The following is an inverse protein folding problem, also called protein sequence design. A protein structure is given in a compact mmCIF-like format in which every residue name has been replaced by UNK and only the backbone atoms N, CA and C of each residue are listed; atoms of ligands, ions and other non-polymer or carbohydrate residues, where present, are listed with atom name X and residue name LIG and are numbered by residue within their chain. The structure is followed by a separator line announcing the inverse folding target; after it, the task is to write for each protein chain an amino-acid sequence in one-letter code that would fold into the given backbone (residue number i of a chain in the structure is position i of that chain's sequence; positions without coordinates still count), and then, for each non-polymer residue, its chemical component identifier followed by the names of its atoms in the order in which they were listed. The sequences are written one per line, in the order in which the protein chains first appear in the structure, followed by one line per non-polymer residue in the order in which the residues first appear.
data_IF_069204447756
#
_entry.id   IF_069204447756
#
_cell.length_a   1.000
_cell.length_b   1.000
_cell.length_c   1.000
_cell.angle_alpha   90.00
_cell.angle_beta   90.00
_cell.angle_gamma   90.00
#
_symmetry.space_group_name_H-M   'P 1'
#
loop_
_entity.id
_entity.type
_entity.pdbx_description
1 polymer ?
#
# COMPACT_ATOMS: atom_id res chain seq x y z
N UNK A 1 -23.85 -11.66 18.58
CA UNK A 1 -24.08 -10.33 19.32
C UNK A 1 -22.36 -9.69 18.62
N UNK A 2 -21.51 -10.14 18.48
CA UNK A 2 -20.09 -9.37 17.74
C UNK A 2 -20.83 -9.19 16.30
N UNK A 3 -21.11 -10.04 15.72
CA UNK A 3 -21.41 -10.31 14.10
C UNK A 3 -22.56 -8.73 13.72
N UNK A 4 -23.44 -8.97 14.67
CA UNK A 4 -24.14 -7.37 14.46
C UNK A 4 -23.38 -6.33 14.71
N UNK A 5 -22.47 -5.88 15.94
CA UNK A 5 -21.77 -5.06 16.50
C UNK A 5 -20.76 -4.56 15.27
N UNK A 6 -19.99 -5.40 14.93
CA UNK A 6 -19.23 -5.46 13.41
C UNK A 6 -19.79 -4.72 12.45
N UNK A 7 -21.06 -5.48 11.94
CA UNK A 7 -22.01 -5.08 10.73
C UNK A 7 -22.79 -3.94 11.74
N UNK A 8 -22.70 -3.21 12.16
CA UNK A 8 -23.10 -1.95 12.52
C UNK A 8 -22.42 -0.80 12.92
N UNK A 9 -20.80 -0.96 12.84
CA UNK A 9 -19.95 0.14 12.98
C UNK A 9 -19.22 -0.38 11.48
N UNK A 10 -19.38 -0.80 10.68
CA UNK A 10 -19.02 -1.11 9.47
C UNK A 10 -20.20 -0.95 7.92
N UNK A 11 -21.53 -1.34 8.38
CA UNK A 11 -22.61 -0.85 7.52
C UNK A 11 -23.30 0.40 7.89
N UNK A 12 -23.66 0.83 9.18
CA UNK A 12 -24.40 1.57 9.60
C UNK A 12 -24.58 3.04 10.67
N UNK A 13 -22.22 3.05 10.91
CA UNK A 13 -22.25 4.16 12.29
C UNK A 13 -21.65 5.37 11.05
N UNK A 14 -21.71 5.43 9.79
CA UNK A 14 -21.58 6.35 8.61
C UNK A 14 -22.91 7.10 8.02
N UNK A 15 -23.43 7.35 8.51
CA UNK A 15 -25.23 7.91 8.06
C UNK A 15 -24.98 8.72 7.35
N UNK A 16 -23.32 9.58 7.59
CA UNK A 16 -23.26 10.88 6.53
C UNK A 16 -22.85 11.10 5.59
N UNK A 17 -21.67 9.87 5.16
CA UNK A 17 -21.43 9.89 3.50
C UNK A 17 -23.05 10.27 2.39
N UNK A 18 -23.14 11.72 1.76
CA UNK A 18 -24.00 11.75 1.03
C UNK A 18 -23.77 10.55 -0.15
N UNK A 19 -24.86 9.58 -0.12
CA UNK A 19 -25.02 8.18 -0.99
C UNK A 19 -25.65 9.71 -2.83
N UNK A 20 -25.56 11.04 -2.74
CA UNK A 20 -26.07 11.25 -3.93
C UNK A 20 -24.56 11.68 -4.47
N UNK A 21 -23.74 11.43 -4.49
CA UNK A 21 -22.28 11.90 -5.07
C UNK A 21 -21.43 10.73 -5.68
N UNK A 22 -22.44 8.98 -5.64
CA UNK A 22 -21.46 8.63 -5.87
C UNK A 22 -22.29 8.23 -7.70
N UNK A 23 -21.07 7.71 -8.29
CA UNK A 23 -21.01 7.10 -10.11
C UNK A 23 -21.92 5.92 -9.65
N UNK A 24 -23.07 5.64 -10.56
CA UNK A 24 -23.57 4.81 -10.85
C UNK A 24 -23.56 3.45 -11.58
N UNK A 25 -22.20 3.10 -10.53
CA UNK A 25 -21.19 2.18 -10.97
C UNK A 25 -22.07 0.79 -10.88
N UNK A 26 -21.93 0.03 -11.74
CA UNK A 26 -22.75 -1.58 -11.66
C UNK A 26 -21.85 -2.17 -10.69
N UNK A 27 -22.54 -2.30 -9.27
CA UNK A 27 -21.52 -3.16 -8.41
C UNK A 27 -22.38 -4.76 -8.86
N UNK A 28 -20.87 -5.26 -8.78
CA UNK A 28 -21.54 -7.15 -9.57
C UNK A 28 -22.17 -7.59 -8.04
N UNK A 29 -23.14 -8.20 -8.61
CA UNK A 29 -24.55 -8.95 -7.56
C UNK A 29 -23.81 -10.04 -6.80
N UNK A 30 -23.20 -9.60 -5.48
CA UNK A 30 -22.66 -10.53 -4.32
C UNK A 30 -23.64 -11.24 -3.43
N UNK A 31 -23.11 -12.36 -3.81
CA UNK A 31 -24.51 -13.64 -2.89
C UNK A 31 -24.68 -12.83 -1.36
N UNK A 32 -25.90 -12.74 -1.12
CA UNK A 32 -26.12 -12.25 0.22
C UNK A 32 -26.22 -10.75 0.87
N UNK A 33 -25.73 -10.09 -0.82
CA UNK A 33 -25.98 -8.36 0.01
C UNK A 33 -26.83 -8.06 -0.94
N UNK A 34 -27.46 -6.68 -0.60
CA UNK A 34 -28.58 -6.20 -1.07
C UNK A 34 -27.44 -4.87 -1.68
N UNK A 35 -27.36 -4.21 -3.08
CA UNK A 35 -26.57 -3.24 -3.52
C UNK A 35 -26.40 -2.29 -2.71
N UNK A 36 -27.40 -1.71 -1.47
CA UNK A 36 -27.23 -0.77 -1.20
C UNK A 36 -26.03 -1.03 -0.04
N UNK A 37 -25.67 -1.95 0.87
CA UNK A 37 -24.77 -2.87 1.71
C UNK A 37 -23.59 -2.73 1.07
N UNK A 38 -23.51 -3.34 -0.20
CA UNK A 38 -22.35 -3.21 -0.91
C UNK A 38 -21.89 -1.87 -1.65
N UNK A 39 -22.92 -1.03 -2.03
CA UNK A 39 -22.28 0.22 -1.60
C UNK A 39 -22.01 1.17 -0.05
N UNK A 40 -22.35 0.71 0.72
CA UNK A 40 -22.12 1.26 1.97
C UNK A 40 -20.75 0.80 2.49
N UNK A 41 -20.37 -0.62 1.92
CA UNK A 41 -19.27 -1.66 2.64
C UNK A 41 -18.28 -0.68 1.81
N UNK A 42 -18.11 -0.64 0.15
CA UNK A 42 -17.29 -0.23 -0.25
C UNK A 42 -16.65 1.43 -0.06
N UNK A 43 -17.95 2.24 0.39
CA UNK A 43 -18.00 3.27 0.96
C UNK A 43 -16.64 3.39 2.11
N UNK A 44 -17.27 2.74 3.36
CA UNK A 44 -16.54 2.42 4.49
C UNK A 44 -15.35 2.17 4.24
N UNK A 45 -14.43 1.27 3.06
CA UNK A 45 -13.64 0.79 3.23
C UNK A 45 -12.34 1.74 2.36
N UNK A 46 -12.87 2.50 1.40
CA UNK A 46 -13.20 3.55 0.77
C UNK A 46 -12.39 4.81 1.54
N UNK A 47 -12.76 5.29 2.47
CA UNK A 47 -12.62 6.10 3.41
C UNK A 47 -11.88 5.77 4.53
N UNK A 48 -12.00 4.69 4.97
CA UNK A 48 -10.67 3.97 6.03
C UNK A 48 -9.57 4.16 5.18
N UNK A 49 -9.19 3.40 4.02
CA UNK A 49 -8.41 3.53 3.54
C UNK A 49 -7.57 4.87 3.18
N UNK A 50 -8.55 6.20 2.95
CA UNK A 50 -7.97 7.37 3.09
C UNK A 50 -7.54 7.40 4.18
N UNK A 51 -7.84 7.77 5.33
CA UNK A 51 -7.56 7.89 6.33
C UNK A 51 -6.36 7.49 6.89
N UNK A 52 -5.63 6.07 6.20
CA UNK A 52 -4.42 5.88 6.46
C UNK A 52 -3.26 6.53 5.62
N UNK A 53 -3.94 7.15 5.14
CA UNK A 53 -2.77 8.30 4.25
C UNK A 53 -2.42 9.36 5.20
N UNK A 54 -2.84 9.92 6.65
CA UNK A 54 -2.87 10.50 7.22
C UNK A 54 -1.46 10.09 8.63
N UNK A 55 -0.45 10.81 8.73
CA UNK A 55 1.21 10.04 9.33
C UNK A 55 0.63 10.10 10.67
N UNK A 56 -0.26 11.10 11.16
CA UNK A 56 -0.94 10.71 12.78
C UNK A 56 -1.90 9.41 13.28
N UNK A 57 -2.15 8.84 12.17
CA UNK A 57 -2.89 7.62 12.55
C UNK A 57 -1.64 6.75 12.51
N UNK A 58 -2.24 5.39 13.14
CA UNK A 58 -1.03 3.94 13.15
C UNK A 58 -1.56 3.24 11.75
N UNK A 59 -1.33 2.81 11.50
CA UNK A 59 -1.13 1.68 10.37
C UNK A 59 -1.85 0.63 10.52
N UNK A 60 -2.79 0.24 10.83
CA UNK A 60 -3.44 -0.97 11.26
C UNK A 60 -4.98 -1.26 10.33
N UNK A 61 -4.57 -1.81 9.28
CA UNK A 61 -5.16 -2.55 8.22
C UNK A 61 -5.82 -3.90 8.09
N UNK A 62 -6.22 -4.46 9.53
CA UNK A 62 -5.99 -5.94 9.92
C UNK A 62 -7.92 -5.88 9.54
N UNK A 63 -8.67 -5.39 10.38
CA UNK A 63 -10.37 -5.46 9.39
C UNK A 63 -10.51 -5.13 8.24
N UNK A 64 -9.70 -4.37 7.46
CA UNK A 64 -9.94 -4.46 6.13
C UNK A 64 -9.37 -5.42 5.13
N UNK A 65 -8.37 -6.01 5.78
CA UNK A 65 -7.35 -6.94 4.91
C UNK A 65 -8.76 -8.08 5.52
N UNK A 66 -9.33 -8.63 6.12
CA UNK A 66 -9.80 -9.42 6.72
C UNK A 66 -11.28 -9.10 6.17
N UNK A 67 -11.85 -8.16 6.00
CA UNK A 67 -12.96 -7.94 5.14
C UNK A 67 -12.90 -7.88 3.63
N UNK A 68 -11.83 -7.24 2.73
CA UNK A 68 -11.45 -7.69 1.16
C UNK A 68 -11.00 -9.06 1.00
N UNK A 69 -10.36 -9.88 1.98
CA UNK A 69 -10.38 -11.51 2.13
C UNK A 69 -11.86 -12.13 1.86
N UNK A 70 -12.46 -12.01 2.81
CA UNK A 70 -13.94 -12.55 2.69
C UNK A 70 -14.64 -11.84 1.54
N UNK A 71 -14.67 -11.00 0.81
CA UNK A 71 -15.58 -10.28 0.22
C UNK A 71 -14.70 -11.07 -1.39
N UNK A 72 -13.33 -10.88 -1.27
CA UNK A 72 -12.61 -11.80 -2.39
C UNK A 72 -12.42 -13.41 -2.75
N UNK A 73 -13.45 -13.62 -1.97
CA UNK A 73 -13.42 -15.47 -1.97
C UNK A 73 -15.11 -15.73 -2.79
N UNK A 74 -16.15 -14.57 -1.95
CA UNK A 74 -17.51 -14.50 -2.75
C UNK A 74 -17.34 -13.59 -4.18
N UNK A 75 -17.34 -12.56 -3.90
CA UNK A 75 -16.94 -11.71 -5.33
C UNK A 75 -15.67 -11.03 -5.88
N UNK A 76 -14.60 -11.70 -6.19
CA UNK A 76 -13.47 -10.99 -6.59
C UNK A 76 -13.43 -10.03 -7.61
N UNK A 77 -14.12 -9.93 -8.33
CA UNK A 77 -14.71 -8.52 -8.94
C UNK A 77 -15.09 -7.54 -8.65
N UNK A 78 -15.76 -7.65 -7.66
CA UNK A 78 -16.35 -6.58 -6.42
C UNK A 78 -14.71 -5.85 -5.73
N UNK A 79 -13.79 -6.88 -5.36
CA UNK A 79 -12.81 -6.45 -4.85
C UNK A 79 -11.69 -5.38 -5.40
N UNK A 80 -11.76 -6.06 -6.80
CA UNK A 80 -11.00 -5.76 -7.78
C UNK A 80 -11.17 -4.00 -8.19
N UNK A 81 -12.78 -3.56 -8.38
CA UNK A 81 -13.38 -2.48 -8.31
C UNK A 81 -13.19 -1.67 -7.07
N UNK A 82 -13.05 -1.94 -5.62
CA UNK A 82 -12.75 -1.71 -4.73
C UNK A 82 -10.81 -0.77 -4.90
N UNK A 83 -10.39 -2.49 -4.93
CA UNK A 83 -8.64 -1.74 -5.41
C UNK A 83 -8.33 -1.01 -6.38
N UNK A 84 -9.28 -1.08 -7.88
CA UNK A 84 -9.42 0.05 -8.35
C UNK A 84 -9.61 1.70 -7.96
N UNK A 85 -10.90 2.01 -7.66
CA UNK A 85 -11.73 2.77 -6.81
C UNK A 85 -10.36 3.51 -6.00
N UNK A 86 -9.75 2.28 -4.99
CA UNK A 86 -8.76 3.16 -3.84
C UNK A 86 -7.56 3.64 -4.61
N UNK A 87 -6.82 2.88 -5.57
CA UNK A 87 -5.81 3.54 -6.41
C UNK A 87 -6.07 4.63 -7.04
N UNK A 88 -7.28 4.96 -7.89
CA UNK A 88 -7.63 6.31 -8.54
C UNK A 88 -7.81 7.26 -7.30
N UNK A 89 -8.12 7.00 -5.67
CA UNK A 89 -8.42 8.53 -5.30
C UNK A 89 -6.66 8.98 -5.00
N UNK A 90 -5.72 8.46 -5.17
CA UNK A 90 -4.66 9.07 -4.88
C UNK A 90 -3.44 8.33 -5.93
N UNK A 91 -3.86 8.57 -7.19
CA UNK A 91 -2.68 8.15 -8.47
C UNK A 91 -2.47 9.39 -8.76
N UNK A 92 -0.91 9.82 -9.48
CA UNK A 92 -0.49 11.06 -9.94
C UNK A 92 -1.32 11.47 -10.95
N UNK A 93 -1.85 10.52 -11.76
CA UNK A 93 -2.25 10.56 -12.92
C UNK A 93 -3.62 9.57 -13.46
N UNK A 94 -4.20 10.08 -12.58
CA UNK A 94 -5.68 9.19 -12.97
C UNK A 94 -6.51 9.12 -14.16
N UNK A 95 -6.24 10.19 -14.87
CA UNK A 95 -6.86 10.13 -16.19
C UNK A 95 -6.64 9.39 -17.08
N UNK A 96 -5.55 8.69 -17.20
CA UNK A 96 -4.88 7.95 -18.10
C UNK A 96 -5.22 6.32 -17.64
N UNK A 97 -5.92 6.59 -16.61
CA UNK A 97 -6.15 4.88 -16.65
C UNK A 97 -7.11 4.57 -16.82
N UNK A 98 -7.21 3.37 -17.27
CA UNK A 98 -8.55 2.90 -18.17
C UNK A 98 -9.23 1.44 -17.52
N UNK A 99 -8.28 0.71 -17.04
CA UNK A 99 -7.90 -0.38 -16.30
C UNK A 99 -7.30 -0.55 -15.08
N UNK A 100 -7.41 -1.39 -13.90
CA UNK A 100 -6.24 -2.17 -12.79
C UNK A 100 -4.96 -2.45 -13.13
N UNK A 101 -5.22 -3.09 -14.40
CA UNK A 101 -3.83 -3.52 -15.44
C UNK A 101 -3.46 -3.21 -16.22
N UNK A 102 -3.89 -1.55 -16.73
CA UNK A 102 -2.62 -0.72 -17.29
C UNK A 102 -2.00 0.17 -16.30
N UNK A 103 -3.22 0.26 -14.76
CA UNK A 103 -2.20 0.69 -13.90
C UNK A 103 -1.15 0.01 -12.90
N UNK A 104 -1.84 -1.30 -12.88
CA UNK A 104 0.09 -1.96 -12.35
C UNK A 104 0.97 -1.97 -13.20
N UNK A 105 0.58 -1.83 -14.51
CA UNK A 105 1.86 -1.87 -15.47
C UNK A 105 2.47 -0.67 -15.55
N UNK A 106 1.87 -0.04 -15.43
CA UNK A 106 2.64 1.62 -15.02
C UNK A 106 3.23 2.21 -13.93
N UNK A 107 2.90 1.73 -13.16
CA UNK A 107 2.58 1.62 -11.81
C UNK A 107 4.58 1.70 -11.14
N UNK A 108 5.18 0.75 -11.47
CA UNK A 108 6.38 0.80 -11.23
C UNK A 108 7.44 2.26 -11.80
N UNK A 109 7.22 2.77 -12.74
CA UNK A 109 7.70 4.17 -13.29
C UNK A 109 7.14 5.01 -12.18
N UNK A 110 5.75 5.22 -11.30
CA UNK A 110 5.24 6.35 -11.05
C UNK A 110 5.85 6.30 -9.56
N UNK A 111 6.17 4.89 -9.02
CA UNK A 111 6.53 4.98 -7.59
C UNK A 111 7.58 5.58 -6.65
N UNK A 112 8.41 6.59 -7.49
CA UNK A 112 9.32 7.45 -7.22
C UNK A 112 8.31 8.94 -6.64
N UNK A 113 7.27 8.89 -7.21
CA UNK A 113 6.29 10.24 -6.91
C UNK A 113 5.53 9.88 -5.95
N UNK A 114 5.01 8.54 -5.84
CA UNK A 114 3.71 8.24 -4.47
C UNK A 114 4.29 7.97 -3.58
N UNK A 115 4.06 8.60 -2.52
CA UNK A 115 4.67 8.67 -1.10
C UNK A 115 4.83 7.11 -0.41
N UNK A 116 5.79 6.93 0.47
CA UNK A 116 5.93 5.65 1.24
C UNK A 116 4.67 5.30 2.07
N UNK A 117 3.99 5.85 2.37
CA UNK A 117 2.36 5.29 3.09
C UNK A 117 1.79 4.43 2.68
N UNK A 118 1.57 5.29 1.02
CA UNK A 118 0.44 4.47 0.16
C UNK A 118 1.69 3.09 -0.29
N UNK A 119 2.64 3.74 -0.94
CA UNK A 119 3.58 2.17 -1.11
C UNK A 119 3.79 1.12 0.11
N UNK A 120 3.56 1.53 0.91
CA UNK A 120 3.42 0.44 2.48
C UNK A 120 2.23 -0.53 2.58
N UNK A 121 1.33 0.00 2.00
CA UNK A 121 -0.07 -0.18 2.00
C UNK A 121 -0.18 -1.37 1.01
N UNK A 122 0.13 -0.21 -0.38
CA UNK A 122 0.14 -1.67 -1.55
C UNK A 122 1.26 -2.64 -1.57
N UNK A 123 2.21 -3.16 -0.60
CA UNK A 123 2.72 -4.36 -0.13
C UNK A 123 2.17 -4.77 0.92
N UNK A 124 1.37 -4.48 1.63
CA UNK A 124 0.53 -5.31 2.43
C UNK A 124 -0.83 -6.15 1.51
N UNK A 125 -1.47 -5.08 0.55
CA UNK A 125 -2.21 -5.83 -0.14
C UNK A 125 -1.65 -6.83 -0.76
N UNK A 126 -0.44 -6.55 -1.79
CA UNK A 126 -0.20 -7.37 -2.15
C UNK A 126 0.10 -8.96 -1.44
N UNK A 127 0.55 -8.71 -0.33
CA UNK A 127 1.37 -10.30 0.46
C UNK A 127 0.16 -10.76 1.02
N UNK A 128 -0.55 -10.18 1.30
CA UNK A 128 -2.00 -10.42 2.40
C UNK A 128 -3.18 -10.69 1.21
N UNK A 129 -3.48 -10.26 0.45
CA UNK A 129 -5.38 -9.98 0.07
C UNK A 129 -4.53 -11.02 -1.71
N UNK A 130 -3.55 -10.48 -2.52
CA UNK A 130 -3.41 -10.65 -3.84
C UNK A 130 -2.81 -11.93 -3.93
N UNK A 131 -1.52 -12.07 -3.98
CA UNK A 131 -0.39 -13.27 -3.92
C UNK A 131 -0.53 -14.52 -3.20
N UNK A 132 -1.01 -14.35 -1.92
CA UNK A 132 -1.73 -15.97 -1.71
C UNK A 132 -2.89 -16.29 -2.12
N UNK A 133 -4.04 -15.77 -2.89
CA UNK A 133 -4.86 -16.39 -3.19
C UNK A 133 -4.91 -16.61 -4.64
N UNK A 134 -3.74 -15.89 -5.35
CA UNK A 134 -3.23 -16.01 -7.05
C UNK A 134 -2.40 -17.39 -7.13
N UNK A 135 -2.30 -17.97 -5.66
CA UNK A 135 -1.25 -18.95 -5.20
C UNK A 135 -1.84 -20.30 -4.91
N UNK A 136 -3.07 -19.97 -4.19
CA UNK A 136 -4.07 -21.04 -3.68
C UNK A 136 -5.05 -21.63 -4.79
N UNK A 137 -5.30 -20.74 -5.61
CA UNK A 137 -6.24 -20.91 -6.95
C UNK A 137 -4.82 -21.63 -7.67
N UNK A 138 -4.06 -21.46 -8.32
CA UNK A 138 -2.78 -22.67 -8.53
C UNK A 138 -3.17 -24.24 -8.21
N UNK A 139 -2.96 -24.36 -6.44
CA UNK A 139 -2.59 -25.69 -5.63
C UNK A 139 -3.87 -26.45 -6.10
N UNK A 140 -5.42 -25.48 -6.16
CA UNK A 140 -6.58 -26.38 -6.21
C UNK A 140 -6.90 -26.45 -7.39
N UNK A 141 -6.93 -25.95 -8.47
CA UNK A 141 -7.22 -25.93 -9.54
C UNK A 141 -6.05 -27.69 -10.69
N UNK A 142 -5.54 -27.99 -9.82
CA UNK A 142 -5.19 -29.65 -10.41
C UNK A 142 -6.39 -30.53 -11.27
N UNK A 143 -7.74 -30.16 -10.54
CA UNK A 143 -8.75 -30.97 -11.04
C UNK A 143 -9.41 -30.51 -12.27
N UNK A 144 -9.64 -29.11 -12.34
CA UNK A 144 -10.25 -27.85 -13.04
C UNK A 144 -9.57 -26.69 -14.15
N UNK A 145 -9.83 -27.05 -15.34
CA UNK A 145 -8.86 -26.02 -15.89
C UNK A 145 -9.27 -24.33 -15.72
N UNK A 146 -9.29 -23.83 -14.49
CA UNK A 146 -9.51 -22.39 -14.68
C UNK A 146 -7.90 -21.97 -14.60
N UNK A 147 -7.38 -21.26 -15.68
CA UNK A 147 -6.10 -21.04 -16.24
C UNK A 147 -5.97 -19.92 -14.96
N UNK A 148 -4.99 -19.88 -13.64
CA UNK A 148 -4.62 -18.95 -13.33
C UNK A 148 -4.13 -17.92 -14.21
N UNK A 149 -4.20 -16.58 -14.53
CA UNK A 149 -3.79 -15.48 -14.96
C UNK A 149 -2.58 -15.04 -14.67
N UNK A 150 -1.44 -15.72 -15.14
CA UNK A 150 0.05 -15.79 -15.05
C UNK A 150 0.34 -14.41 -15.09
N UNK A 151 -0.07 -13.60 -16.05
CA UNK A 151 -0.11 -12.48 -16.48
C UNK A 151 -0.12 -11.28 -15.01
N UNK A 152 -1.60 -11.30 -14.80
CA UNK A 152 -2.03 -10.63 -13.58
C UNK A 152 -1.12 -10.81 -12.29
N UNK A 153 -0.74 -12.27 -11.90
CA UNK A 153 0.16 -12.60 -10.61
C UNK A 153 1.46 -11.94 -11.28
N UNK A 154 1.91 -11.81 -12.42
CA UNK A 154 3.21 -11.14 -12.52
C UNK A 154 3.27 -9.67 -12.32
N UNK A 155 2.09 -8.75 -12.76
CA UNK A 155 2.43 -7.38 -12.76
C UNK A 155 2.01 -7.48 -10.96
N UNK A 156 1.17 -7.93 -10.22
CA UNK A 156 1.25 -7.40 -9.00
C UNK A 156 2.45 -8.66 -8.13
N UNK A 157 3.00 -9.06 -8.54
CA UNK A 157 4.35 -9.56 -8.24
C UNK A 157 5.55 -8.44 -8.58
N UNK A 158 4.84 -7.98 -9.85
CA UNK A 158 6.66 -7.04 -10.35
C UNK A 158 6.23 -5.58 -9.69
N UNK A 159 4.73 -5.06 -9.08
CA UNK A 159 4.49 -3.78 -8.09
C UNK A 159 4.74 -4.04 -6.50
N UNK A 160 4.84 -5.04 -6.13
CA UNK A 160 5.21 -5.72 -4.62
C UNK A 160 7.13 -5.84 -4.99
N UNK A 161 7.81 -5.82 -5.85
CA UNK A 161 9.29 -5.88 -6.08
C UNK A 161 9.86 -4.26 -5.90
N UNK A 162 8.84 -3.53 -6.92
CA UNK A 162 9.13 -2.14 -7.17
C UNK A 162 9.19 -1.22 -5.99
N UNK A 163 7.91 -1.57 -5.45
CA UNK A 163 7.64 -0.62 -4.16
C UNK A 163 8.51 -1.25 -3.06
N UNK A 164 8.93 -2.64 -2.69
CA UNK A 164 9.66 -2.75 -1.83
C UNK A 164 10.89 -2.28 -2.21
N UNK A 165 11.78 -1.88 -3.05
CA UNK A 165 12.81 -1.43 -3.96
C UNK A 165 12.63 -0.22 -3.51
N UNK A 166 12.32 0.48 -3.92
CA UNK A 166 11.60 2.11 -3.40
C UNK A 166 11.59 2.62 -2.03
N UNK A 167 10.63 1.71 -1.36
CA UNK A 167 10.72 1.65 -0.31
C UNK A 167 11.77 1.66 1.10
N UNK A 168 12.82 0.40 0.57
CA UNK A 168 14.12 0.59 0.88
C UNK A 168 15.02 1.56 0.95
N UNK A 169 15.06 2.17 -1.09
CA UNK A 169 15.84 3.18 -1.40
C UNK A 169 15.80 4.57 -0.10
N UNK A 170 14.26 5.04 0.04
CA UNK A 170 13.63 6.15 0.65
C UNK A 170 14.29 6.01 2.23
N UNK A 171 14.33 4.85 3.03
CA UNK A 171 14.57 4.27 4.21
C UNK A 171 16.31 4.66 4.49
N UNK A 172 16.60 3.79 3.19
CA UNK A 172 18.56 4.36 3.78
C UNK A 172 18.79 6.03 3.25
N UNK A 173 18.12 6.30 2.21
CA UNK A 173 18.68 8.01 2.26
C UNK A 173 17.72 8.89 3.32
N UNK A 174 16.66 8.48 4.12
CA UNK A 174 16.22 9.20 5.43
C UNK A 174 16.99 8.99 6.30
N UNK A 175 17.77 7.87 6.67
CA UNK A 175 18.80 7.01 7.81
C UNK A 175 19.68 8.19 7.77
N UNK A 176 20.28 8.31 6.36
CA UNK A 176 21.41 9.25 6.25
C UNK A 176 21.51 10.76 6.47
N UNK A 177 20.19 11.06 5.86
CA UNK A 177 20.52 12.58 5.92
C UNK A 177 19.73 12.65 7.61
N UNK A 178 19.20 11.78 8.31
CA UNK A 178 18.93 11.66 10.13
C UNK A 178 20.42 11.60 10.77
N UNK A 179 21.44 10.74 10.16
CA UNK A 179 22.55 10.83 10.46
C UNK A 179 23.20 11.92 10.49
N UNK A 180 23.32 12.60 9.52
CA UNK A 180 24.10 13.88 8.74
C UNK A 180 23.26 15.45 9.56
N UNK A 181 22.36 14.56 9.70
CA UNK A 181 21.63 15.95 10.43
C UNK A 181 21.84 16.09 12.03
N UNK A 182 21.87 14.87 12.61
CA UNK A 182 22.38 14.73 13.99
C UNK A 182 23.59 14.89 14.50
N UNK A 183 24.33 14.99 13.54
CA UNK A 183 25.68 14.83 13.77
C UNK A 183 26.21 16.52 13.46
N UNK A 184 25.57 17.16 12.31
CA UNK A 184 25.47 18.89 12.17
C UNK A 184 25.32 19.62 13.39
N UNK A 185 24.99 18.93 14.85
CA UNK A 185 24.73 19.91 15.87
C UNK A 185 23.89 20.48 16.04
N UNK A 186 22.46 20.53 14.32
CA UNK A 186 21.14 21.13 14.70
C UNK A 186 20.33 20.72 15.55
N UNK A 187 20.61 19.36 16.24
CA UNK A 187 19.86 19.02 16.54
C UNK A 187 19.56 19.31 17.73
N UNK A 188 19.91 20.24 18.36
CA UNK A 188 19.94 21.18 19.92
C UNK A 188 18.67 22.05 19.97
N UNK A 189 17.89 22.40 18.40
CA UNK A 189 16.97 22.83 18.80
C UNK A 189 15.44 22.14 18.83
N UNK A 190 15.48 20.72 18.66
CA UNK A 190 14.21 20.16 19.23
C UNK A 190 14.17 20.17 20.38
N UNK A 191 12.58 20.44 20.52
CA UNK A 191 11.52 20.52 21.78
C UNK A 191 11.79 18.66 22.54
N UNK A 192 12.31 19.26 23.86
CA UNK A 192 12.17 18.02 24.43
C UNK A 192 11.27 16.82 24.63
N UNK A 193 9.46 17.12 23.92
CA UNK A 193 8.72 16.56 24.55
C UNK A 193 8.52 15.60 23.45
N UNK A 194 9.65 15.30 22.13
CA UNK A 194 9.09 13.92 21.32
C UNK A 194 9.91 13.01 21.15
N UNK A 195 9.98 11.99 21.48
CA UNK A 195 10.71 10.94 21.29
C UNK A 195 11.34 11.36 19.46
N UNK A 196 12.73 11.69 19.89
CA UNK A 196 13.43 11.30 18.56
C UNK A 196 13.58 10.12 18.10
N UNK A 197 13.29 9.95 16.97
CA UNK A 197 13.49 8.95 16.02
C UNK A 197 14.98 8.46 15.99
N UNK A 198 15.57 8.04 15.88
CA UNK A 198 17.15 7.51 16.30
C UNK A 198 17.59 6.43 14.57
N UNK A 199 18.07 6.54 14.34
CA UNK A 199 18.54 5.94 13.00
C UNK A 199 19.32 4.59 13.56
N UNK A 200 18.81 3.62 13.32
CA UNK A 200 19.85 2.27 14.04
C UNK A 200 19.78 1.63 12.90
N UNK A 201 21.24 0.47 12.91
CA UNK A 201 21.67 -0.04 11.80
C UNK A 201 22.32 0.55 10.45
N UNK A 202 22.89 1.66 10.76
CA UNK A 202 23.36 2.55 9.35
C UNK A 202 24.48 1.92 9.14
N UNK A 203 25.47 0.89 9.85
CA UNK A 203 25.84 0.05 9.20
C UNK A 203 25.72 -1.00 7.80
N UNK A 204 24.55 -1.85 8.18
CA UNK A 204 23.87 -2.39 7.26
C UNK A 204 23.38 -1.90 5.86
N UNK A 205 22.64 -0.89 6.09
CA UNK A 205 22.31 0.26 4.96
C UNK A 205 23.80 1.00 4.48
N UNK A 206 24.86 0.74 4.58
CA UNK A 206 25.92 1.35 4.33
C UNK A 206 26.62 -0.17 3.37
N UNK A 207 26.26 -0.94 4.20
CA UNK A 207 26.93 -2.04 2.93
C UNK A 207 25.72 -2.54 2.19
N UNK A 208 24.23 -2.07 2.39
CA UNK A 208 23.42 -2.48 1.48
C UNK A 208 23.52 -1.33 -0.26
N UNK A 209 24.18 -0.56 0.35
CA UNK A 209 24.10 0.58 -0.94
C UNK A 209 25.33 0.11 -1.65
N UNK A 210 26.81 -0.33 -1.08
CA UNK A 210 27.64 -1.28 -1.84
C UNK A 210 27.20 -1.92 -2.50
N UNK A 211 26.59 -2.93 -1.89
CA UNK A 211 26.16 -4.34 -2.29
C UNK A 211 25.29 -3.82 -3.77
N UNK A 212 24.60 -2.39 -3.77
CA UNK A 212 23.52 -2.33 -5.02
C UNK A 212 23.99 -1.21 -5.52
N UNK A 213 25.27 -0.91 -5.70
CA UNK A 213 26.14 0.34 -6.23
C UNK A 213 25.43 0.72 -7.61
N UNK A 214 25.13 -0.62 -8.88
CA UNK A 214 24.78 -0.20 -9.75
C UNK A 214 23.22 -0.01 -9.97
N UNK A 215 22.88 0.11 -9.33
CA UNK A 215 21.04 -0.15 -8.86
C UNK A 215 20.44 1.41 -8.39
N UNK A 216 21.32 2.28 -7.29
CA UNK A 216 20.89 3.21 -6.89
C UNK A 216 21.40 4.35 -7.14
N UNK A 217 20.78 5.69 -7.17
CA UNK A 217 21.03 7.20 -7.88
C UNK A 217 22.30 7.32 -6.91
N UNK A 218 22.93 8.36 -7.60
CA UNK A 218 23.95 9.02 -7.73
C UNK A 218 23.83 9.88 -5.89
N UNK A 219 22.79 10.58 -5.85
CA UNK A 219 22.35 11.19 -4.47
C UNK A 219 22.43 9.97 -2.81
N UNK A 220 22.39 9.19 -3.23
CA UNK A 220 21.91 7.84 -2.45
C UNK A 220 23.72 7.96 -2.26
N UNK A 221 24.31 7.81 -3.30
CA UNK A 221 25.53 7.00 -2.94
C UNK A 221 26.82 8.34 -2.30
N UNK A 222 26.31 9.71 -2.72
CA UNK A 222 26.95 11.10 -2.43
C UNK A 222 26.34 10.98 -0.42
N UNK A 223 25.32 10.73 -0.03
CA UNK A 223 24.86 10.83 0.86
C UNK A 223 25.53 9.87 1.91
N UNK A 224 25.47 8.51 1.38
CA UNK A 224 26.62 7.43 1.90
C UNK A 224 28.22 7.89 1.80
N UNK A 225 28.89 8.69 1.04
CA UNK A 225 29.97 8.98 1.50
C UNK A 225 29.86 10.53 2.51
N UNK A 226 28.83 11.01 2.46
CA UNK A 226 29.28 12.04 3.49
C UNK A 226 28.97 11.26 4.73
N UNK A 227 28.25 10.53 4.97
CA UNK A 227 28.09 10.09 6.65
C UNK A 227 28.95 8.77 6.76
N UNK A 228 29.80 7.98 5.77
CA UNK A 228 31.24 7.51 5.88
C UNK A 228 32.61 8.46 6.56
N UNK A 229 32.23 9.78 6.10
CA UNK A 229 33.01 11.22 6.61
C UNK A 229 33.07 11.34 8.24
N UNK A 230 31.76 11.18 8.67
CA UNK A 230 31.69 11.62 10.27
C UNK A 230 32.04 10.43 10.92
N UNK A 231 32.05 9.11 10.45
CA UNK A 231 32.25 7.89 11.33
C UNK A 231 33.33 7.91 11.10
N UNK A 232 34.52 8.28 10.74
CA UNK A 232 35.78 8.44 10.24
C UNK A 232 36.84 9.43 11.67
#
# INVERSE_FOLDING_TARGET
AQRAAVELIWTGGMISVSLDNLPDEYVDAVPGFSDKDLVCWQSSILWTLEQYACPAKPLILWDIMEALLAFNQVSPNYVETILYNWFLSWWPDPDSLVSLESMLSSAPNLLHIIDSRHMHMINIVCRRLVLPEMKSVAYSSKHELQSVDVEAVKLWSNLLLHSEAELQRRLVGLTFSAVLYLASGTASALPLDRPCWFPTGVAQMQQWVVMNNNLIPDDLKLLKLEVDKIQK
#
